data_IF_925303123230
#
_entry.id   IF_925303123230
#
_cell.length_a   1.000
_cell.length_b   1.000
_cell.length_c   1.000
_cell.angle_alpha   90.00
_cell.angle_beta   90.00
_cell.angle_gamma   90.00
#
_symmetry.space_group_name_H-M   'P 1'
#
loop_
_entity.id
_entity.type
_entity.pdbx_description
1 polymer ?
#
# COMPACT_ATOMS: atom_id res chain seq x y z
N UNK A 1 31.97 28.15 -31.26
CA UNK A 1 33.15 28.44 -30.55
C UNK A 1 33.96 27.37 -29.74
N UNK A 2 35.15 27.17 -29.98
CA UNK A 2 36.14 26.70 -29.93
C UNK A 2 36.49 26.93 -28.97
N UNK A 3 36.77 25.95 -27.75
CA UNK A 3 37.21 25.69 -26.59
C UNK A 3 38.78 26.20 -26.81
N UNK A 4 39.29 25.85 -27.25
CA UNK A 4 41.44 26.12 -27.38
C UNK A 4 41.07 27.38 -28.54
N UNK A 5 41.86 28.03 -28.67
CA UNK A 5 42.37 29.30 -29.58
C UNK A 5 44.00 28.36 -29.30
N UNK A 6 44.58 28.06 -31.10
CA UNK A 6 46.40 28.08 -31.05
C UNK A 6 46.60 29.44 -31.59
N UNK A 7 47.64 29.53 -30.58
CA UNK A 7 48.73 30.76 -30.87
C UNK A 7 49.13 30.87 -32.00
N UNK A 8 49.82 31.79 -32.57
CA UNK A 8 50.91 31.82 -33.62
C UNK A 8 52.18 30.95 -33.90
N UNK A 9 52.30 30.36 -32.77
CA UNK A 9 53.58 29.43 -32.48
C UNK A 9 52.73 27.86 -32.30
N UNK A 10 51.73 27.62 -32.23
CA UNK A 10 51.21 26.31 -32.20
C UNK A 10 51.31 25.67 -31.19
N UNK A 11 50.48 26.85 -30.21
CA UNK A 11 50.81 26.74 -28.47
C UNK A 11 48.78 26.42 -28.52
N UNK A 12 48.37 25.69 -27.65
CA UNK A 12 47.02 25.52 -27.34
C UNK A 12 47.03 26.66 -25.89
N UNK A 13 46.12 27.75 -26.19
CA UNK A 13 45.26 28.44 -25.41
C UNK A 13 43.94 28.54 -24.98
N UNK A 14 43.87 28.36 -23.59
CA UNK A 14 41.94 28.18 -23.64
C UNK A 14 41.44 29.49 -23.58
N UNK A 15 40.29 29.76 -24.32
CA UNK A 15 39.79 30.95 -24.28
C UNK A 15 39.20 31.59 -23.16
N UNK A 16 39.49 32.30 -22.20
CA UNK A 16 38.92 32.71 -21.25
C UNK A 16 37.72 32.69 -21.45
N UNK A 17 37.06 33.95 -22.62
CA UNK A 17 35.81 34.31 -22.93
C UNK A 17 34.89 33.62 -22.94
N UNK A 18 35.29 32.19 -23.76
CA UNK A 18 34.44 30.92 -24.15
C UNK A 18 34.01 30.45 -22.90
N UNK A 19 34.59 30.48 -22.03
CA UNK A 19 34.90 29.64 -21.06
C UNK A 19 33.71 30.59 -20.09
N UNK A 20 34.20 32.03 -20.02
CA UNK A 20 33.39 32.24 -18.77
C UNK A 20 31.90 32.97 -19.83
N UNK A 21 31.56 33.05 -20.90
CA UNK A 21 29.98 32.95 -21.50
C UNK A 21 29.48 31.28 -21.16
N UNK A 22 30.32 30.55 -21.18
CA UNK A 22 29.61 29.02 -20.71
C UNK A 22 29.39 29.11 -19.11
N UNK A 23 30.13 29.21 -18.81
CA UNK A 23 29.63 29.41 -17.13
C UNK A 23 28.88 30.82 -16.76
N UNK A 24 28.30 31.72 -17.45
CA UNK A 24 27.47 32.43 -17.32
C UNK A 24 25.90 31.61 -17.31
N UNK A 25 26.35 31.39 -19.32
CA UNK A 25 25.25 30.45 -19.14
C UNK A 25 25.00 29.09 -18.47
N UNK A 26 25.97 28.59 -17.95
CA UNK A 26 25.33 27.72 -16.36
C UNK A 26 24.97 27.48 -15.46
N UNK A 27 24.98 29.57 -14.77
CA UNK A 27 25.04 29.57 -14.06
C UNK A 27 23.26 30.29 -14.00
N UNK A 28 23.03 30.97 -15.70
CA UNK A 28 21.54 31.04 -16.05
C UNK A 28 21.10 29.49 -15.55
N UNK A 29 20.99 28.60 -14.37
CA UNK A 29 20.26 27.87 -14.17
C UNK A 29 18.99 27.21 -15.25
N UNK A 30 19.94 26.22 -15.93
CA UNK A 30 18.62 25.13 -16.16
C UNK A 30 17.33 25.21 -15.88
N UNK A 31 15.66 25.61 -16.32
CA UNK A 31 14.80 25.76 -15.69
C UNK A 31 14.68 24.42 -15.24
N UNK A 32 13.37 24.44 -14.18
CA UNK A 32 13.39 23.02 -14.19
C UNK A 32 13.01 22.51 -15.33
N UNK A 33 13.70 20.81 -15.57
CA UNK A 33 12.89 20.29 -16.63
C UNK A 33 11.57 20.12 -17.17
N UNK A 34 11.28 19.95 -18.28
CA UNK A 34 9.54 20.19 -18.98
C UNK A 34 8.78 18.92 -18.16
N UNK A 35 9.45 17.86 -17.86
CA UNK A 35 9.04 16.50 -17.15
C UNK A 35 8.78 16.77 -15.95
N UNK A 36 9.70 17.82 -15.05
CA UNK A 36 9.80 18.32 -13.61
C UNK A 36 8.36 19.24 -13.54
N UNK A 37 7.90 19.60 -14.49
CA UNK A 37 6.65 21.28 -14.16
C UNK A 37 5.46 19.65 -14.76
N UNK A 38 5.82 19.19 -15.78
CA UNK A 38 4.55 18.33 -16.43
C UNK A 38 4.06 17.33 -14.82
N UNK A 39 5.52 16.92 -14.18
CA UNK A 39 4.87 16.03 -13.20
C UNK A 39 4.55 16.72 -12.03
N UNK A 40 4.61 18.23 -11.86
CA UNK A 40 4.10 19.04 -10.73
C UNK A 40 3.11 19.99 -10.67
N UNK A 41 2.55 19.79 -12.02
CA UNK A 41 0.98 19.83 -12.80
C UNK A 41 0.53 19.03 -12.39
N UNK A 42 0.46 17.85 -12.65
CA UNK A 42 -0.07 16.09 -12.74
C UNK A 42 -0.55 16.61 -11.05
N UNK A 43 0.51 16.68 -10.61
CA UNK A 43 0.47 16.24 -8.70
C UNK A 43 -0.22 17.72 -8.21
N UNK A 44 -0.22 18.61 -8.74
CA UNK A 44 -0.49 20.09 -7.72
C UNK A 44 -2.12 19.82 -7.89
N UNK A 45 -2.84 18.95 -8.86
CA UNK A 45 -4.23 19.49 -9.12
C UNK A 45 -4.64 17.65 -7.57
N UNK A 46 -3.77 17.20 -7.18
CA UNK A 46 -4.03 16.36 -6.16
C UNK A 46 -3.91 17.25 -4.93
N UNK A 47 -4.33 16.45 -3.70
CA UNK A 47 -3.71 17.67 -2.08
C UNK A 47 -2.24 16.61 -1.70
N UNK A 48 -1.91 17.68 -1.03
CA UNK A 48 -0.82 17.46 -0.66
C UNK A 48 -0.08 15.84 -0.14
N UNK A 49 -0.90 15.11 0.42
CA UNK A 49 -0.97 13.38 1.26
C UNK A 49 -1.09 12.90 -0.61
N UNK A 50 -2.00 12.91 -1.13
CA UNK A 50 -2.22 12.16 -2.30
C UNK A 50 -0.89 12.74 -3.43
N UNK A 51 -0.34 13.78 -3.58
CA UNK A 51 0.81 13.92 -4.87
C UNK A 51 2.10 13.18 -3.84
N UNK A 52 2.14 13.03 -2.45
CA UNK A 52 3.11 12.20 -1.77
C UNK A 52 2.92 10.36 -2.10
N UNK A 53 1.49 10.04 -1.80
CA UNK A 53 1.48 8.73 -2.30
C UNK A 53 1.61 8.36 -3.66
N UNK A 54 1.45 8.99 -4.56
CA UNK A 54 1.52 9.26 -5.90
C UNK A 54 2.84 8.76 -6.26
N UNK A 55 4.16 10.13 -5.57
CA UNK A 55 5.20 9.83 -5.95
C UNK A 55 6.02 8.18 -5.31
N UNK A 56 5.66 8.17 -4.23
CA UNK A 56 6.13 6.88 -3.84
C UNK A 56 5.52 5.83 -4.39
N UNK A 57 4.34 5.55 -5.33
CA UNK A 57 3.63 4.69 -5.53
C UNK A 57 4.18 4.36 -7.27
N UNK A 58 4.75 5.71 -8.00
CA UNK A 58 5.22 5.68 -8.89
C UNK A 58 6.86 5.56 -8.96
N UNK A 59 7.18 5.41 -7.88
CA UNK A 59 8.68 4.87 -7.44
C UNK A 59 9.02 3.25 -7.19
N UNK A 60 7.79 2.81 -6.55
CA UNK A 60 7.35 1.46 -6.12
C UNK A 60 7.35 0.73 -7.33
N UNK A 61 6.59 0.82 -8.51
CA UNK A 61 5.97 0.43 -9.48
C UNK A 61 6.85 0.70 -10.55
N UNK A 62 7.91 1.30 -10.94
CA UNK A 62 8.94 2.00 -11.44
C UNK A 62 9.94 0.90 -11.38
N UNK A 63 9.98 -0.45 -10.10
CA UNK A 63 11.27 -1.89 -10.37
C UNK A 63 11.11 -2.30 -10.97
N UNK A 64 12.45 -2.87 -10.97
CA UNK A 64 12.68 -3.69 -12.40
C UNK A 64 12.11 -3.13 -13.93
N UNK A 65 12.03 -1.52 -14.60
CA UNK A 65 11.43 -1.69 -15.42
C UNK A 65 12.63 -1.05 -16.04
N UNK A 66 13.79 -0.69 -15.59
CA UNK A 66 14.74 0.72 -16.16
C UNK A 66 15.84 -0.02 -16.22
N UNK A 67 16.00 -0.42 -17.68
CA UNK A 67 17.31 -1.07 -17.89
C UNK A 67 18.71 -0.35 -18.12
N UNK A 68 19.62 -0.44 -17.52
CA UNK A 68 20.42 0.93 -17.99
C UNK A 68 21.86 0.53 -19.24
N UNK A 69 21.51 1.21 -20.07
CA UNK A 69 22.68 1.53 -21.22
C UNK A 69 23.85 1.85 -20.73
N UNK A 70 25.00 1.66 -20.52
CA UNK A 70 26.24 1.99 -20.13
C UNK A 70 26.70 2.71 -20.95
N UNK A 71 26.59 4.32 -20.87
CA UNK A 71 27.36 5.28 -21.38
C UNK A 71 28.25 6.03 -20.43
N UNK A 72 29.25 5.72 -20.68
CA UNK A 72 30.69 6.40 -19.90
C UNK A 72 30.49 7.72 -19.93
N UNK A 73 29.80 8.71 -20.82
CA UNK A 73 30.02 9.73 -20.73
C UNK A 73 28.58 10.23 -20.17
N UNK A 74 27.60 9.65 -19.55
CA UNK A 74 26.75 10.37 -18.98
C UNK A 74 26.77 10.49 -17.29
N UNK A 75 28.16 11.41 -17.02
CA UNK A 75 28.24 11.53 -15.64
C UNK A 75 27.22 12.66 -14.91
N UNK A 76 26.36 11.95 -15.32
CA UNK A 76 25.19 13.01 -14.80
C UNK A 76 24.51 12.26 -13.60
N UNK A 77 23.49 13.45 -12.91
CA UNK A 77 22.73 12.32 -11.13
C UNK A 77 21.60 11.82 -11.63
N UNK A 78 21.41 10.87 -12.62
CA UNK A 78 20.24 9.93 -13.53
C UNK A 78 21.28 8.78 -13.43
N UNK A 79 22.15 8.02 -12.58
CA UNK A 79 22.77 6.67 -12.50
C UNK A 79 22.00 5.42 -11.46
N UNK A 80 20.92 5.03 -11.45
CA UNK A 80 20.16 4.19 -10.97
C UNK A 80 19.48 4.45 -9.37
N UNK A 81 18.43 4.05 -9.22
CA UNK A 81 17.94 3.83 -8.31
C UNK A 81 16.28 4.71 -8.44
N UNK A 82 15.43 5.31 -7.30
CA UNK A 82 14.51 5.74 -6.95
C UNK A 82 14.87 7.44 -7.49
N UNK A 83 13.72 7.45 -8.39
CA UNK A 83 13.62 8.98 -9.32
C UNK A 83 12.58 10.08 -8.69
N UNK A 84 13.14 11.15 -7.83
CA UNK A 84 12.24 12.07 -7.49
C UNK A 84 11.81 13.02 -8.99
N UNK A 85 10.37 12.88 -9.52
CA UNK A 85 10.40 13.65 -10.81
C UNK A 85 10.40 15.31 -10.87
N UNK A 86 10.19 15.50 -9.17
CA UNK A 86 10.21 16.93 -8.91
C UNK A 86 11.53 17.91 -9.01
N UNK A 87 12.61 16.93 -8.07
CA UNK A 87 13.75 17.49 -8.14
C UNK A 87 14.74 17.03 -9.30
N UNK A 88 14.38 16.33 -9.87
CA UNK A 88 15.36 15.27 -10.94
C UNK A 88 16.21 14.67 -10.21
N UNK A 89 16.20 14.09 -8.98
CA UNK A 89 16.94 13.38 -8.05
C UNK A 89 17.13 12.12 -8.36
N UNK A 90 18.44 11.46 -8.30
CA UNK A 90 18.14 9.96 -8.19
C UNK A 90 18.40 9.23 -6.95
N UNK A 91 17.74 8.23 -5.82
CA UNK A 91 18.03 7.70 -4.78
C UNK A 91 18.58 6.16 -5.04
N UNK A 92 19.80 5.94 -3.89
CA UNK A 92 19.81 4.41 -3.88
C UNK A 92 19.08 4.11 -3.12
N UNK A 93 18.23 4.63 -1.73
CA UNK A 93 17.51 3.63 -1.19
C UNK A 93 16.31 4.67 -0.80
N UNK A 94 15.09 3.53 -0.87
CA UNK A 94 13.89 4.00 -0.63
C UNK A 94 13.84 4.89 0.60
N UNK A 95 14.88 4.63 2.31
CA UNK A 95 14.33 5.97 3.03
C UNK A 95 15.19 6.90 2.59
N UNK A 96 16.31 7.20 1.62
CA UNK A 96 17.15 8.31 1.64
C UNK A 96 15.80 8.90 0.50
N UNK A 97 14.63 8.78 -0.23
CA UNK A 97 13.88 8.86 -0.93
C UNK A 97 12.38 9.49 -0.38
N UNK A 98 12.55 8.74 0.97
CA UNK A 98 11.13 9.31 1.68
C UNK A 98 11.60 10.06 2.59
N UNK A 99 12.79 10.49 2.78
CA UNK A 99 13.56 12.03 3.64
C UNK A 99 13.55 12.79 2.97
N UNK A 100 14.17 12.37 1.60
CA UNK A 100 14.15 13.68 0.65
C UNK A 100 12.48 14.09 0.24
N UNK A 101 11.45 13.68 -0.26
CA UNK A 101 10.59 13.61 -0.09
C UNK A 101 9.67 14.81 1.00
N UNK A 102 9.84 14.12 2.30
CA UNK A 102 9.76 15.31 3.50
C UNK A 102 10.39 16.13 3.92
N UNK A 103 11.59 16.41 3.18
CA UNK A 103 12.53 17.61 3.05
C UNK A 103 12.05 18.86 3.25
N UNK A 104 12.23 20.00 3.76
CA UNK A 104 11.70 21.27 3.11
C UNK A 104 11.89 22.04 1.80
N UNK A 105 13.42 21.59 1.68
CA UNK A 105 13.93 21.93 0.05
C UNK A 105 12.79 21.09 -0.70
N UNK A 106 11.96 19.71 -0.92
CA UNK A 106 11.60 19.32 -2.02
C UNK A 106 10.00 19.85 -1.61
N UNK A 107 9.55 20.29 -0.45
CA UNK A 107 8.54 20.98 -1.02
C UNK A 107 8.01 22.21 -1.48
N UNK A 108 9.31 23.23 -0.95
CA UNK A 108 9.36 24.27 -1.75
C UNK A 108 9.49 24.12 -3.01
N UNK A 109 10.06 23.29 -3.59
CA UNK A 109 11.01 23.31 -5.00
C UNK A 109 9.26 22.99 -5.41
N UNK A 110 8.19 22.17 -5.21
CA UNK A 110 6.69 21.54 -5.55
C UNK A 110 5.86 22.60 -5.75
N UNK A 111 6.04 23.86 -4.44
CA UNK A 111 5.25 24.69 -4.49
C UNK A 111 5.42 25.66 -5.58
N UNK A 112 7.21 26.09 -6.05
CA UNK A 112 7.76 26.74 -7.01
C UNK A 112 7.25 26.65 -8.57
N UNK A 113 7.16 25.27 -8.53
CA UNK A 113 6.41 24.45 -9.27
C UNK A 113 4.74 24.75 -9.71
N UNK A 114 4.16 24.41 -8.85
CA UNK A 114 3.22 24.33 -8.66
C UNK A 114 2.35 26.24 -9.07
N UNK A 115 3.15 26.80 -8.90
CA UNK A 115 3.09 28.39 -8.98
C UNK A 115 3.15 28.56 -10.08
N UNK A 116 4.25 28.25 -10.90
CA UNK A 116 4.75 28.07 -12.41
C UNK A 116 3.78 27.65 -13.29
N UNK A 117 2.85 26.81 -12.59
CA UNK A 117 1.92 25.60 -13.46
C UNK A 117 0.27 26.30 -12.88
N UNK A 118 0.29 27.66 -12.23
CA UNK A 118 -1.06 28.33 -12.19
C UNK A 118 -1.85 28.05 -11.18
N UNK A 119 -1.96 26.72 -10.48
CA UNK A 119 -2.09 25.59 -9.64
C UNK A 119 -1.91 26.16 -8.35
N UNK A 120 -2.24 27.60 -7.75
CA UNK A 120 -2.26 27.82 -6.92
C UNK A 120 -3.45 27.91 -5.58
N UNK A 121 -3.44 27.66 -4.59
CA UNK A 121 -4.60 27.64 -3.88
C UNK A 121 -3.70 28.83 -2.64
N UNK A 122 -5.01 29.24 -2.20
CA UNK A 122 -4.58 30.35 -1.84
C UNK A 122 -4.71 30.28 -0.20
N UNK A 123 -3.91 29.74 0.55
CA UNK A 123 -4.10 29.58 1.82
C UNK A 123 -2.31 30.01 2.73
N UNK A 124 -2.47 30.05 3.85
CA UNK A 124 -1.46 30.82 4.59
C UNK A 124 -0.72 28.94 4.65
N UNK A 125 0.96 29.27 4.30
CA UNK A 125 1.59 27.56 4.69
C UNK A 125 2.31 27.84 5.36
N UNK A 126 2.18 26.98 6.49
CA UNK A 126 3.45 26.88 7.58
C UNK A 126 4.58 25.67 7.22
N UNK A 127 5.31 25.99 6.92
CA UNK A 127 6.46 24.43 6.36
C UNK A 127 5.61 24.10 5.64
N UNK A 128 5.36 24.46 4.14
CA UNK A 128 4.69 23.84 3.26
C UNK A 128 3.58 23.61 3.07
N UNK A 129 2.76 23.73 4.14
CA UNK A 129 1.38 22.94 4.44
C UNK A 129 0.13 23.66 5.11
N UNK A 130 -0.84 23.60 3.75
CA UNK A 130 -1.50 24.63 4.64
C UNK A 130 -2.21 23.97 5.74
N UNK A 131 -2.93 25.01 7.10
CA UNK A 131 -3.99 24.93 7.56
C UNK A 131 -5.22 24.80 7.14
N UNK A 132 -5.85 23.63 8.16
CA UNK A 132 -7.26 22.87 7.35
C UNK A 132 -8.27 24.10 8.51
N UNK A 133 -8.99 24.72 7.46
CA UNK A 133 -10.15 25.20 8.16
C UNK A 133 -11.27 24.26 9.33
N UNK A 134 -12.15 24.95 10.03
CA UNK A 134 -12.57 23.61 11.00
C UNK A 134 -13.75 23.25 10.31
N UNK A 135 -14.19 23.94 9.00
CA UNK A 135 -15.48 23.54 8.40
C UNK A 135 -15.15 22.67 7.24
N UNK A 136 -13.59 22.29 6.60
CA UNK A 136 -13.09 20.89 6.10
C UNK A 136 -12.57 19.84 6.98
N UNK A 137 -12.51 20.41 7.70
CA UNK A 137 -12.31 19.34 8.91
C UNK A 137 -13.82 18.78 9.47
N UNK A 138 -14.48 19.21 9.54
CA UNK A 138 -16.14 18.75 10.12
C UNK A 138 -16.39 17.65 8.73
N UNK A 139 -15.61 18.44 6.85
CA UNK A 139 -16.84 17.53 6.20
C UNK A 139 -15.54 16.12 5.60
N UNK A 140 -14.69 16.38 6.51
CA UNK A 140 -13.46 15.17 5.81
C UNK A 140 -13.53 14.48 7.38
N UNK A 141 -13.72 14.85 8.12
CA UNK A 141 -14.58 13.53 9.80
C UNK A 141 -15.77 12.69 8.97
N UNK A 142 -16.67 13.48 8.40
CA UNK A 142 -18.06 13.08 8.19
C UNK A 142 -17.82 12.16 7.15
N UNK A 143 -16.82 12.27 5.79
CA UNK A 143 -16.21 11.21 5.07
C UNK A 143 -15.45 10.17 5.34
N UNK A 144 -14.55 10.28 6.57
CA UNK A 144 -14.06 9.07 7.10
C UNK A 144 -15.27 7.93 7.91
N UNK A 145 -16.01 8.50 8.80
CA UNK A 145 -16.85 8.19 9.23
C UNK A 145 -18.04 7.34 8.17
N UNK A 146 -18.27 7.95 6.92
CA UNK A 146 -19.18 7.19 5.89
C UNK A 146 -18.18 5.89 5.33
N UNK A 147 -16.66 6.38 5.35
CA UNK A 147 -16.23 5.26 4.48
C UNK A 147 -15.91 4.31 5.55
N UNK A 148 -15.77 4.34 6.94
CA UNK A 148 -15.62 3.12 7.54
C UNK A 148 -16.60 2.55 7.70
N UNK A 149 -18.13 3.13 7.77
CA UNK A 149 -19.50 2.73 7.93
C UNK A 149 -19.17 1.83 6.78
N UNK A 150 -18.85 2.19 5.63
CA UNK A 150 -19.38 1.00 4.36
C UNK A 150 -17.69 0.02 4.32
N UNK A 151 -16.94 0.24 4.67
CA UNK A 151 -15.68 -1.02 4.98
C UNK A 151 -16.50 -1.51 5.99
N UNK A 152 -16.85 -1.49 7.08
CA UNK A 152 -17.84 -2.45 8.53
C UNK A 152 -18.81 -2.70 7.54
N UNK A 153 -19.30 -2.32 6.79
CA UNK A 153 -20.53 -3.14 6.20
C UNK A 153 -19.94 -4.27 5.36
N UNK A 154 -19.33 -3.58 4.24
CA UNK A 154 -18.44 -5.08 3.93
C UNK A 154 -17.71 -6.64 4.46
N UNK A 155 -17.27 -5.65 5.62
CA UNK A 155 -16.20 -6.71 6.26
C UNK A 155 -17.46 -7.59 7.41
N UNK A 156 -18.71 -7.07 7.25
CA UNK A 156 -19.90 -7.70 8.46
C UNK A 156 -20.13 -8.62 7.46
N UNK A 157 -20.10 -9.11 5.91
CA UNK A 157 -20.32 -9.99 5.18
C UNK A 157 -19.68 -11.20 5.22
N UNK A 158 -18.53 -11.03 6.31
CA UNK A 158 -17.84 -12.02 6.31
C UNK A 158 -18.26 -13.11 7.60
N UNK A 159 -19.42 -12.77 7.80
CA UNK A 159 -20.14 -13.25 8.86
C UNK A 159 -20.01 -12.52 10.39
N UNK A 160 -20.64 -11.92 10.66
CA UNK A 160 -20.60 -11.24 11.87
C UNK A 160 -20.78 -12.09 13.01
N UNK A 161 -19.68 -12.02 13.76
CA UNK A 161 -19.40 -13.00 15.13
C UNK A 161 -20.97 -13.25 16.07
N UNK A 162 -21.99 -12.74 15.90
CA UNK A 162 -23.19 -12.77 16.15
C UNK A 162 -23.61 -13.93 15.50
N UNK A 163 -23.66 -14.68 14.10
CA UNK A 163 -23.95 -15.52 12.95
C UNK A 163 -23.01 -16.63 12.99
N UNK A 164 -22.08 -16.58 13.59
CA UNK A 164 -21.14 -17.66 14.05
C UNK A 164 -21.36 -18.23 15.43
N UNK A 165 -21.85 -17.16 16.32
CA UNK A 165 -22.48 -18.05 17.74
C UNK A 165 -23.71 -18.79 17.25
N UNK A 166 -24.71 -18.28 16.27
CA UNK A 166 -25.95 -18.73 15.97
C UNK A 166 -25.53 -20.37 15.35
N UNK A 167 -24.78 -20.08 14.58
CA UNK A 167 -24.42 -21.74 13.75
C UNK A 167 -23.59 -22.49 14.66
N UNK A 168 -23.10 -22.26 15.95
CA UNK A 168 -22.31 -22.73 16.62
C UNK A 168 -23.88 -23.49 17.81
N UNK A 169 -24.47 -22.42 17.95
CA UNK A 169 -25.65 -22.98 18.81
C UNK A 169 -26.58 -23.95 18.37
N UNK A 170 -26.94 -23.31 16.91
CA UNK A 170 -27.80 -24.71 16.52
C UNK A 170 -27.05 -25.62 15.76
N UNK A 171 -25.76 -26.01 15.67
CA UNK A 171 -25.14 -27.27 15.32
C UNK A 171 -25.32 -28.12 17.60
N UNK A 172 -25.20 -27.44 18.25
CA UNK A 172 -24.93 -28.42 19.59
C UNK A 172 -26.44 -28.78 19.72
N UNK A 173 -27.51 -27.66 19.40
CA UNK A 173 -28.68 -28.30 19.39
C UNK A 173 -29.58 -29.62 18.85
N UNK A 174 -28.87 -29.50 17.23
CA UNK A 174 -29.32 -30.53 16.53
C UNK A 174 -28.46 -31.69 16.86
N UNK A 175 -27.00 -31.61 17.73
CA UNK A 175 -26.12 -32.89 18.27
C UNK A 175 -26.72 -33.42 19.79
N UNK A 176 -28.07 -32.46 20.32
CA UNK A 176 -28.44 -33.00 21.41
C UNK A 176 -29.86 -33.75 21.11
N UNK A 177 -30.12 -33.19 20.12
CA UNK A 177 -31.39 -33.87 19.59
C UNK A 177 -31.51 -35.22 18.62
N UNK A 178 -30.37 -34.91 18.31
CA UNK A 178 -29.45 -36.27 17.67
C UNK A 178 -29.28 -37.23 18.71
N UNK A 179 -28.53 -37.08 19.81
CA UNK A 179 -28.62 -38.07 20.89
C UNK A 179 -29.66 -38.57 21.91
N UNK A 180 -30.39 -37.33 22.02
CA UNK A 180 -31.91 -37.96 23.02
C UNK A 180 -32.84 -38.66 21.79
N UNK A 181 -32.87 -38.63 20.58
CA UNK A 181 -33.54 -39.44 19.86
C UNK A 181 -32.74 -40.84 19.62
N UNK A 182 -31.33 -41.20 19.68
CA UNK A 182 -30.98 -42.42 19.75
C UNK A 182 -31.28 -43.50 21.19
N UNK A 183 -30.86 -41.86 22.37
CA UNK A 183 -31.57 -42.24 23.53
C UNK A 183 -33.08 -43.11 23.57
N UNK A 184 -33.70 -42.67 23.15
CA UNK A 184 -35.05 -43.34 22.95
C UNK A 184 -35.41 -44.53 22.40
N UNK A 185 -34.67 -44.24 21.11
CA UNK A 185 -34.39 -45.66 19.99
C UNK A 185 -34.19 -46.84 21.10
N UNK A 186 -32.72 -46.86 22.08
CA UNK A 186 -32.30 -47.47 22.56
C UNK A 186 -33.06 -47.67 24.00
N UNK A 187 -34.13 -47.29 24.38
CA UNK A 187 -35.33 -47.42 25.46
C UNK A 187 -35.88 -48.29 24.86
N UNK A 188 -36.86 -47.75 23.88
CA UNK A 188 -37.59 -48.82 22.86
C UNK A 188 -36.97 -50.06 22.50
N UNK A 189 -35.88 -50.13 22.33
CA UNK A 189 -35.10 -51.55 22.14
C UNK A 189 -35.09 -52.36 23.43
N UNK A 190 -35.00 -51.69 24.65
CA UNK A 190 -34.80 -52.38 25.59
C UNK A 190 -35.99 -52.98 26.37
N UNK A 191 -37.42 -52.40 26.01
CA UNK A 191 -38.12 -53.01 26.22
C UNK A 191 -38.57 -54.47 25.07
N UNK A 192 -38.22 -53.96 23.90
CA UNK A 192 -38.04 -55.18 23.46
C UNK A 192 -37.52 -56.32 23.44
N UNK A 193 -36.01 -55.92 23.67
CA UNK A 193 -34.96 -57.02 24.35
C UNK A 193 -35.32 -57.51 25.71
N UNK A 194 -35.60 -57.53 26.41
CA UNK A 194 -36.80 -58.35 27.59
C UNK A 194 -37.25 -59.29 27.58
N UNK A 195 -38.25 -58.60 26.35
CA UNK A 195 -39.09 -59.67 25.88
C UNK A 195 -38.75 -61.19 25.34
N UNK A 196 -37.10 -60.52 24.12
CA UNK A 196 -36.34 -61.32 23.72
C UNK A 196 -35.65 -62.39 24.17
N UNK A 197 -35.41 -62.27 25.61
CA UNK A 197 -34.72 -62.12 26.47
C UNK A 197 -35.51 -63.52 27.66
N UNK A 198 -37.00 -63.22 27.37
CA UNK A 198 -37.65 -64.74 28.25
C UNK A 198 -38.03 -65.28 26.97
N UNK A 199 -38.07 -64.71 25.24
CA UNK A 199 -38.03 -65.86 24.86
C UNK A 199 -37.49 -66.67 24.22
N UNK A 200 -35.80 -66.27 24.71
CA UNK A 200 -34.40 -66.80 24.29
C UNK A 200 -34.72 -68.12 25.58
N UNK A 201 -34.98 -67.95 27.25
CA UNK A 201 -35.07 -68.24 28.06
C UNK A 201 -35.82 -69.66 27.53
N UNK A 202 -36.89 -69.55 26.79
CA UNK A 202 -38.11 -70.56 26.77
C UNK A 202 -37.66 -71.74 25.49
N UNK A 203 -36.89 -70.91 24.64
CA UNK A 203 -36.05 -71.98 23.41
C UNK A 203 -34.75 -72.74 23.69
N UNK A 204 -34.70 -72.20 25.37
CA UNK A 204 -33.08 -72.80 25.51
C UNK A 204 -31.63 -72.16 25.64
N UNK A 205 -31.81 -70.69 24.72
CA UNK A 205 -30.82 -69.99 24.25
C UNK A 205 -29.66 -69.57 25.82
N UNK A 206 -30.28 -70.03 27.12
CA UNK A 206 -29.66 -69.21 28.07
C UNK A 206 -28.29 -70.22 28.57
N UNK A 207 -27.63 -70.73 27.52
CA UNK A 207 -26.28 -71.66 28.40
C UNK A 207 -24.93 -71.70 27.34
N UNK A 208 -24.75 -70.58 26.10
CA UNK A 208 -23.87 -70.58 26.17
C UNK A 208 -22.52 -69.37 25.94
N UNK A 209 -21.79 -69.52 26.69
CA UNK A 209 -20.89 -68.48 27.51
C UNK A 209 -19.93 -68.43 28.92
N UNK A 210 -20.60 -69.71 29.58
CA UNK A 210 -19.44 -68.87 31.04
C UNK A 210 -18.13 -70.58 31.11
N UNK A 211 -17.47 -70.28 30.46
CA UNK A 211 -16.08 -70.98 30.74
C UNK A 211 -15.10 -70.41 30.26
N UNK A 212 -13.65 -69.78 30.60
CA UNK A 212 -12.32 -69.66 30.43
C UNK A 212 -11.97 -68.55 29.77
N UNK A 213 -11.15 -67.70 29.25
CA UNK A 213 -9.91 -67.32 30.36
C UNK A 213 -9.49 -65.76 30.92
N UNK A 214 -8.90 -65.98 31.95
CA UNK A 214 -7.61 -64.67 32.58
C UNK A 214 -8.80 -63.35 32.72
#
# INVERSE_FOLDING_TARGET
MDKTSTDQYGRKSWNVEAYEAEAKKGQQKKGPSEEAKAAASRLAASGHLQQRAELLNESITSVKKRTLIADSALSGRKRFGFTCPICDLSFRDTLALVDHINSPQHARKAQELARIAGTEGTGEVSNGIRHATPEEVSQTIELLVAKKLRENAASKTMESMQERVRKRAAFMEKRSSRRKEKRQKKKGGQEVAEEESEMAKTMGFGGFGSTKVA
#
